data_IF_560601458739
#
_entry.id   IF_560601458739
#
_cell.length_a   1.000
_cell.length_b   1.000
_cell.length_c   1.000
_cell.angle_alpha   90.00
_cell.angle_beta   90.00
_cell.angle_gamma   90.00
#
_symmetry.space_group_name_H-M   'P 1'
#
loop_
_entity.id
_entity.type
_entity.pdbx_description
1 polymer ?
#
# COMPACT_ATOMS: atom_id res chain seq x y z
N UNK A 1 6.95 15.81 -18.62
CA UNK A 1 6.87 15.40 -17.25
C UNK A 1 5.68 14.20 -16.89
N UNK A 2 6.05 13.00 -15.94
CA UNK A 2 5.20 12.36 -15.63
C UNK A 2 4.41 12.79 -14.57
N UNK A 3 3.33 12.99 -14.44
CA UNK A 3 2.98 13.43 -12.99
C UNK A 3 1.31 12.44 -12.62
N UNK A 4 0.79 12.60 -11.56
CA UNK A 4 -0.22 11.84 -11.08
C UNK A 4 -1.28 12.27 -11.81
N UNK A 5 -1.26 13.47 -12.66
CA UNK A 5 -2.49 14.05 -13.14
C UNK A 5 -2.85 13.11 -14.81
N UNK A 6 -1.57 12.59 -15.04
CA UNK A 6 -1.98 11.73 -16.36
C UNK A 6 -2.51 10.16 -16.02
N UNK A 7 -2.00 9.72 -14.63
CA UNK A 7 -2.37 8.54 -14.02
C UNK A 7 -4.15 8.43 -13.63
N UNK A 8 -4.09 9.78 -13.04
CA UNK A 8 -5.68 10.20 -13.58
C UNK A 8 -6.59 10.23 -14.57
N UNK A 9 -6.34 10.63 -15.46
CA UNK A 9 -6.53 10.80 -16.93
C UNK A 9 -7.00 9.37 -17.18
N UNK A 10 -5.92 8.41 -17.14
CA UNK A 10 -6.30 7.19 -17.76
C UNK A 10 -6.97 6.49 -16.92
N UNK A 11 -7.54 6.58 -15.72
CA UNK A 11 -8.55 5.97 -14.78
C UNK A 11 -9.71 6.48 -14.80
N UNK A 12 -9.76 7.72 -15.49
CA UNK A 12 -11.46 8.41 -16.42
C UNK A 12 -11.26 7.49 -17.49
N UNK A 13 -10.71 6.69 -18.30
CA UNK A 13 -10.98 6.09 -19.14
C UNK A 13 -11.48 4.72 -18.86
N UNK A 14 -11.55 4.23 -17.55
CA UNK A 14 -12.06 3.13 -17.29
C UNK A 14 -13.00 3.20 -16.40
N UNK A 15 -13.45 4.02 -15.54
CA UNK A 15 -14.07 4.47 -14.26
C UNK A 15 -14.68 5.74 -14.91
N UNK A 16 -16.51 5.23 -14.93
CA UNK A 16 -17.51 6.16 -15.51
C UNK A 16 -17.86 7.14 -14.26
N UNK A 17 -18.23 8.36 -15.02
CA UNK A 17 -17.70 9.52 -14.64
C UNK A 17 -18.67 9.33 -13.21
N UNK A 18 -20.10 9.05 -13.14
CA UNK A 18 -21.26 8.74 -12.15
C UNK A 18 -20.59 7.87 -10.80
N UNK A 19 -19.40 6.78 -11.28
CA UNK A 19 -18.81 6.06 -10.33
C UNK A 19 -17.57 5.99 -9.38
N UNK A 20 -17.42 7.83 -10.19
CA UNK A 20 -15.75 7.91 -9.27
C UNK A 20 -15.75 8.31 -7.96
N UNK A 21 -17.63 9.40 -7.41
CA UNK A 21 -17.64 9.94 -5.92
C UNK A 21 -17.57 8.74 -5.12
N UNK A 22 -17.94 7.23 -5.68
CA UNK A 22 -17.38 6.37 -4.70
C UNK A 22 -16.97 5.42 -4.43
N UNK A 23 -15.71 5.84 -5.79
CA UNK A 23 -14.36 5.00 -6.08
C UNK A 23 -13.50 5.84 -5.13
N UNK A 24 -12.93 4.78 -4.41
CA UNK A 24 -11.51 5.28 -3.39
C UNK A 24 -10.37 6.07 -4.18
N UNK A 25 -10.12 6.61 -4.26
CA UNK A 25 -8.60 7.22 -4.57
C UNK A 25 -7.59 6.79 -3.76
N UNK A 26 -6.57 6.15 -3.51
CA UNK A 26 -5.33 6.55 -2.70
C UNK A 26 -3.98 5.84 -3.28
N UNK A 27 -3.11 6.57 -2.78
CA UNK A 27 -1.66 7.01 -2.65
C UNK A 27 -0.87 6.55 -1.66
N UNK A 28 -0.16 5.64 -1.94
CA UNK A 28 1.00 5.02 -0.87
C UNK A 28 2.38 5.14 -1.71
N UNK A 29 3.39 6.30 -1.08
CA UNK A 29 4.43 6.11 -1.50
C UNK A 29 5.53 5.72 -0.68
N UNK A 30 6.30 4.79 -1.20
CA UNK A 30 7.34 3.45 -1.20
C UNK A 30 8.50 3.87 0.05
N UNK A 31 9.12 3.67 -0.68
CA UNK A 31 11.29 4.04 -0.01
C UNK A 31 11.48 5.07 -0.58
N UNK A 32 11.37 5.07 -1.53
CA UNK A 32 11.78 6.98 -2.57
C UNK A 32 11.51 8.12 -2.08
N UNK A 33 10.53 8.31 -1.43
CA UNK A 33 9.75 9.10 -0.54
C UNK A 33 10.50 9.53 0.59
N UNK A 34 10.69 8.09 1.57
CA UNK A 34 11.41 8.54 2.57
C UNK A 34 12.80 8.97 2.14
N UNK A 35 13.37 8.44 1.03
CA UNK A 35 14.66 8.91 1.11
C UNK A 35 14.64 10.52 1.28
N UNK A 36 14.39 10.94 1.09
CA UNK A 36 14.23 12.83 0.95
C UNK A 36 13.75 13.42 2.23
N UNK A 37 14.15 14.92 2.59
CA UNK A 37 13.43 15.18 3.73
C UNK A 37 12.49 15.30 3.62
N UNK A 38 11.99 15.14 5.32
CA UNK A 38 10.39 15.77 5.55
C UNK A 38 9.84 16.38 4.97
N UNK A 39 10.27 17.73 4.42
CA UNK A 39 10.04 18.79 3.94
C UNK A 39 9.59 18.75 2.65
N UNK A 40 10.12 18.30 1.66
CA UNK A 40 10.48 17.49 0.23
C UNK A 40 9.25 16.66 0.04
N UNK A 41 9.34 15.68 1.21
CA UNK A 41 8.01 14.50 1.29
C UNK A 41 7.06 15.38 1.24
N UNK A 42 6.76 15.97 2.28
CA UNK A 42 5.28 16.72 2.90
C UNK A 42 5.08 17.84 1.61
N UNK A 43 6.11 18.17 1.08
CA UNK A 43 5.98 19.10 -0.28
C UNK A 43 5.14 18.23 -1.53
N UNK A 44 5.50 17.41 -1.88
CA UNK A 44 5.32 16.27 -2.66
C UNK A 44 3.67 16.10 -2.37
N UNK A 45 3.60 15.25 -1.32
CA UNK A 45 2.23 15.11 -0.63
C UNK A 45 1.18 15.88 -0.28
N UNK A 46 1.36 17.46 -0.51
CA UNK A 46 0.38 17.96 -0.56
C UNK A 46 -0.19 18.36 -1.94
N UNK A 47 1.18 18.63 -2.92
CA UNK A 47 0.07 18.52 -4.18
C UNK A 47 -0.74 17.37 -4.69
N UNK A 48 0.02 16.30 -4.46
CA UNK A 48 -0.51 15.24 -4.69
C UNK A 48 -1.98 15.18 -4.21
N UNK A 49 -1.83 15.51 -2.93
CA UNK A 49 -3.09 15.66 -1.78
C UNK A 49 -4.41 16.76 -2.40
N UNK A 50 -3.82 17.64 -3.09
CA UNK A 50 -4.49 18.85 -3.81
C UNK A 50 -5.00 18.11 -5.13
N UNK A 51 -4.39 17.22 -5.70
CA UNK A 51 -4.73 16.83 -7.36
C UNK A 51 -5.71 15.56 -7.31
N UNK A 52 -5.67 14.96 -6.03
CA UNK A 52 -6.41 13.37 -5.70
C UNK A 52 -8.15 14.40 -5.09
N UNK A 53 -8.12 15.40 -4.56
CA UNK A 53 -8.89 16.04 -3.76
C UNK A 53 -9.93 16.95 -4.87
N UNK A 54 -8.75 17.49 -6.00
CA UNK A 54 -9.85 18.06 -7.38
C UNK A 54 -10.08 16.98 -8.59
N UNK A 55 -9.93 15.38 -8.26
CA UNK A 55 -9.99 14.88 -9.12
C UNK A 55 -11.51 14.35 -9.51
N UNK A 56 -12.29 14.26 -8.46
CA UNK A 56 -13.88 13.89 -8.29
C UNK A 56 -14.09 12.39 -7.92
N UNK A 57 -13.02 11.77 -7.58
CA UNK A 57 -12.59 9.99 -6.55
C UNK A 57 -13.40 10.90 -5.26
N UNK A 58 -13.75 9.40 -4.69
CA UNK A 58 -13.70 9.34 -3.49
C UNK A 58 -12.43 9.29 -2.56
N UNK A 59 -12.06 10.78 -2.33
CA UNK A 59 -10.45 10.72 -1.69
C UNK A 59 -10.58 11.06 0.10
N UNK A 60 -9.73 10.84 0.53
CA UNK A 60 -9.38 11.23 1.82
C UNK A 60 -7.83 11.92 2.38
N UNK A 61 -7.62 12.64 3.03
CA UNK A 61 -6.31 13.14 2.90
C UNK A 61 -5.14 12.14 3.89
N UNK A 62 -6.13 11.37 4.59
CA UNK A 62 -4.96 10.46 5.63
C UNK A 62 -5.07 9.17 4.09
N UNK A 63 -5.38 8.89 3.04
CA UNK A 63 -5.35 7.85 1.95
C UNK A 63 -3.85 8.21 1.36
N UNK A 64 -3.47 9.70 0.88
CA UNK A 64 -2.26 9.87 0.53
C UNK A 64 -1.12 10.16 1.77
N UNK A 65 -0.20 9.12 1.59
CA UNK A 65 0.74 9.15 2.56
C UNK A 65 1.85 8.36 2.49
N UNK A 66 2.94 8.14 3.24
CA UNK A 66 4.13 7.07 2.92
C UNK A 66 3.87 5.81 4.05
N UNK A 67 3.90 4.76 3.38
CA UNK A 67 4.05 3.59 3.45
C UNK A 67 5.03 2.91 4.13
N UNK A 68 4.89 2.51 5.34
CA UNK A 68 5.86 2.21 6.74
C UNK A 68 6.18 0.88 5.82
N UNK A 69 7.41 0.47 6.31
CA UNK A 69 7.80 -1.20 5.44
C UNK A 69 6.89 -1.95 6.05
N UNK A 70 6.69 -2.03 7.74
CA UNK A 70 6.11 -3.34 8.02
C UNK A 70 3.82 -3.03 7.35
N UNK A 71 4.09 -1.67 7.44
CA UNK A 71 2.60 -1.78 6.22
C UNK A 71 2.69 -2.09 4.80
N UNK A 72 3.54 -2.01 4.26
CA UNK A 72 3.63 -2.75 3.05
C UNK A 72 3.59 -4.13 3.06
N UNK A 73 4.73 -4.71 3.48
CA UNK A 73 4.57 -6.25 4.13
C UNK A 73 3.32 -6.44 4.61
N UNK A 74 2.19 -6.40 5.37
CA UNK A 74 1.12 -6.89 5.57
C UNK A 74 0.24 -6.23 4.34
N UNK A 75 0.37 -5.34 3.49
CA UNK A 75 -0.78 -5.27 2.34
C UNK A 75 0.06 -6.21 1.68
N UNK A 76 1.28 -6.77 0.87
CA UNK A 76 1.53 -7.72 0.39
C UNK A 76 1.38 -9.06 0.62
N UNK A 77 1.49 -9.16 2.08
CA UNK A 77 1.00 -10.58 2.78
C UNK A 77 -0.93 -10.51 2.59
N UNK A 78 -1.83 -9.45 2.62
CA UNK A 78 -2.70 -9.16 2.36
C UNK A 78 -3.18 -9.75 0.88
N UNK A 79 -2.89 -9.38 -0.10
CA UNK A 79 -3.21 -9.09 -1.13
C UNK A 79 -2.50 -10.94 -1.92
N UNK A 80 -1.44 -11.21 -1.10
CA UNK A 80 -1.48 -12.70 -1.44
C UNK A 80 -2.33 -13.59 -1.43
N UNK A 81 -2.49 -13.38 -0.14
CA UNK A 81 -3.66 -14.20 0.41
C UNK A 81 -5.27 -14.19 0.15
N UNK A 82 -5.74 -12.76 -0.21
CA UNK A 82 -6.96 -12.54 -0.85
C UNK A 82 -6.76 -13.60 -2.09
N UNK A 83 -5.66 -13.75 -3.00
CA UNK A 83 -5.24 -13.97 -4.56
C UNK A 83 -5.59 -15.71 -4.01
N UNK A 84 -4.87 -16.40 -3.00
CA UNK A 84 -5.01 -17.47 -2.65
C UNK A 84 -6.35 -17.86 -2.39
N UNK A 85 -7.24 -17.35 -1.90
CA UNK A 85 -8.58 -17.49 -0.98
C UNK A 85 -8.67 -17.86 0.34
N UNK A 86 -7.50 -17.22 0.80
CA UNK A 86 -7.08 -18.11 2.49
C UNK A 86 -8.09 -17.36 3.82
N UNK A 87 -8.95 -16.50 2.55
CA UNK A 87 -10.33 -15.52 3.94
C UNK A 87 -11.57 -16.09 3.21
N UNK A 88 -11.84 -17.54 2.53
CA UNK A 88 -12.69 -17.79 2.32
C UNK A 88 -14.05 -18.03 4.14
N UNK A 89 -13.53 -18.27 5.01
CA UNK A 89 -14.01 -18.65 5.82
C UNK A 89 -14.10 -19.97 6.30
N UNK A 90 -13.90 -20.79 5.65
CA UNK A 90 -13.57 -22.58 5.65
C UNK A 90 -12.57 -22.79 6.74
N UNK A 91 -11.50 -21.86 6.54
CA UNK A 91 -10.04 -22.45 7.29
C UNK A 91 -8.93 -23.57 6.77
N UNK A 92 -9.96 -23.74 5.54
CA UNK A 92 -9.24 -25.25 5.03
C UNK A 92 -8.21 -25.20 4.28
N UNK A 93 -7.85 -23.75 4.23
CA UNK A 93 -6.83 -23.06 2.82
C UNK A 93 -5.97 -22.11 4.38
N UNK A 94 -4.65 -22.81 4.53
CA UNK A 94 -3.99 -21.87 5.40
C UNK A 94 -3.10 -20.97 4.49
N UNK A 95 -3.06 -19.99 5.60
CA UNK A 95 -1.90 -18.86 5.38
C UNK A 95 -0.70 -19.35 4.15
N UNK A 96 -0.40 -18.98 3.56
CA UNK A 96 1.13 -18.28 2.79
C UNK A 96 1.75 -17.16 3.26
N UNK A 97 3.09 -17.14 3.48
CA UNK A 97 3.97 -16.65 3.68
C UNK A 97 4.75 -15.70 2.69
N UNK A 98 5.20 -14.50 2.53
CA UNK A 98 5.68 -13.72 1.60
C UNK A 98 6.48 -12.96 2.12
N UNK A 99 7.90 -13.17 1.11
CA UNK A 99 9.04 -12.63 1.11
C UNK A 99 9.13 -11.70 -0.63
N UNK A 100 9.34 -10.38 0.17
CA UNK A 100 9.05 -8.81 -1.33
C UNK A 100 10.39 -8.43 -1.43
N UNK A 101 10.80 -8.41 -2.44
CA UNK A 101 12.53 -8.23 -2.29
C UNK A 101 12.27 -6.43 -3.18
N UNK A 102 11.82 -5.56 -2.43
CA UNK A 102 11.70 -3.97 -2.73
C UNK A 102 13.34 -3.31 -3.55
N UNK A 103 13.27 -2.21 -4.14
CA UNK A 103 14.98 -1.68 -4.58
C UNK A 103 15.45 -1.21 -2.98
N UNK A 104 14.92 -0.62 -1.70
CA UNK A 104 15.64 -0.62 -1.00
C UNK A 104 15.28 -0.90 0.37
N UNK A 105 14.41 -2.15 0.04
CA UNK A 105 14.31 -2.78 1.43
C UNK A 105 14.14 -3.97 1.05
N UNK A 106 13.37 -5.14 1.83
CA UNK A 106 13.31 -6.60 2.14
C UNK A 106 12.73 -6.40 3.11
N UNK A 107 11.31 -7.13 2.88
CA UNK A 107 9.72 -7.67 4.05
C UNK A 107 9.69 -9.11 3.67
N UNK A 108 9.75 -9.86 4.91
CA UNK A 108 9.18 -11.08 4.98
C UNK A 108 7.84 -11.20 5.85
N UNK A 109 6.85 -11.63 5.67
CA UNK A 109 5.53 -11.27 6.29
C UNK A 109 4.66 -13.02 6.26
N UNK A 110 4.40 -13.73 7.41
CA UNK A 110 3.33 -14.89 7.73
C UNK A 110 3.25 -14.82 8.90
N UNK A 111 1.65 -15.71 8.46
CA UNK A 111 0.93 -15.55 10.14
C UNK A 111 1.75 -16.57 11.04
N UNK A 112 2.07 -15.97 11.98
CA UNK A 112 2.54 -16.60 13.11
C UNK A 112 1.51 -17.44 14.43
N UNK A 113 1.05 -18.50 14.53
CA UNK A 113 0.25 -18.58 15.64
C UNK A 113 0.09 -18.54 16.77
N UNK A 114 -1.26 -18.08 17.42
CA UNK A 114 -1.41 -17.00 18.94
C UNK A 114 0.12 -17.54 19.74
N UNK A 115 -0.12 -18.89 20.11
CA UNK A 115 0.82 -19.53 20.89
C UNK A 115 2.58 -19.80 20.65
N UNK A 116 2.79 -19.04 19.10
CA UNK A 116 4.27 -18.97 18.61
C UNK A 116 5.06 -17.89 19.73
N UNK A 117 5.82 -17.90 20.80
CA UNK A 117 6.84 -16.91 20.55
C UNK A 117 7.55 -16.59 19.58
N UNK A 118 7.45 -15.57 19.22
CA UNK A 118 8.33 -14.79 18.33
C UNK A 118 9.61 -14.06 19.06
N UNK A 119 10.75 -14.68 19.40
CA UNK A 119 12.06 -14.16 20.64
C UNK A 119 12.24 -12.33 19.98
N UNK A 120 12.40 -11.56 20.62
CA UNK A 120 12.55 -9.80 20.17
C UNK A 120 14.15 -10.46 19.61
N UNK A 121 14.66 -11.84 19.70
CA UNK A 121 16.49 -11.52 19.39
C UNK A 121 16.24 -12.57 17.99
N UNK A 122 14.81 -13.12 17.54
CA UNK A 122 14.47 -13.87 16.39
C UNK A 122 14.24 -12.24 14.64
N UNK A 123 15.88 -11.95 14.69
CA UNK A 123 16.48 -11.00 13.70
C UNK A 123 16.77 -11.80 12.10
N UNK A 124 15.96 -11.79 11.23
CA UNK A 124 16.56 -11.87 9.84
C UNK A 124 17.81 -10.93 10.00
N UNK A 125 19.08 -11.95 9.85
CA UNK A 125 20.10 -11.48 8.96
C UNK A 125 20.47 -11.90 8.02
N UNK A 126 20.67 -10.80 7.13
CA UNK A 126 20.52 -11.05 5.71
C UNK A 126 22.48 -10.86 5.70
#
# INVERSE_FOLDING_TARGET
>A
EKNIQQLLDFANGHVPAAQRPQTPAMLKATAGLRAVSEEKANAVLAQVRRTLFASGYHFRDDWADIIKGKEEAGLAWLAANYLQGTFDGSGDTPSIGIIEMGGGSTQVSFEVPEHAKVAASDKFVF
#
